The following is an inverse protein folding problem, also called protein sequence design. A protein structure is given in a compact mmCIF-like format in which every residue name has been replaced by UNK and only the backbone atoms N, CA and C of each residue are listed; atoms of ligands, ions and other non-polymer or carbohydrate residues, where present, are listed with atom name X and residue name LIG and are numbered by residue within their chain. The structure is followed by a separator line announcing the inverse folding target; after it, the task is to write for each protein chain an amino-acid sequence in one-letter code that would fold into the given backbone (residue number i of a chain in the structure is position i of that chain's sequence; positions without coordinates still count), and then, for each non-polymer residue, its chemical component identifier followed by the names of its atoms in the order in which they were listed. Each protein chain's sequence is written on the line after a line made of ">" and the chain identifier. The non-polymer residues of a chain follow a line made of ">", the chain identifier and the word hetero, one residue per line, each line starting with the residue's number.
data_IF_559670639130
#
_entry.id   IF_559670639130
#
_cell.length_a   1.000
_cell.length_b   1.000
_cell.length_c   1.000
_cell.angle_alpha   90.00
_cell.angle_beta   90.00
_cell.angle_gamma   90.00
#
_symmetry.space_group_name_H-M   'P 1'
#
loop_
_entity.id
_entity.type
_entity.pdbx_description
1 polymer ?
#
# COMPACT_ATOMS: atom_id res chain seq x y z
N UNK A 1 9.60 -11.09 -10.31
CA UNK A 1 8.72 -9.74 -9.63
C UNK A 1 10.04 -9.22 -8.74
N UNK A 2 10.25 -7.84 -9.30
CA UNK A 2 11.31 -7.09 -8.08
C UNK A 2 9.75 -6.61 -6.78
N UNK A 3 10.50 -6.88 -5.72
CA UNK A 3 9.68 -6.18 -4.19
C UNK A 3 8.89 -5.11 -4.58
N UNK A 4 9.97 -4.52 -5.26
CA UNK A 4 9.02 -2.83 -5.16
C UNK A 4 8.03 -2.97 -5.71
N UNK A 5 7.64 -3.62 -7.26
CA UNK A 5 6.77 -3.67 -7.72
C UNK A 5 5.71 -4.47 -7.15
N UNK A 6 6.27 -5.29 -6.24
CA UNK A 6 4.64 -6.04 -5.17
C UNK A 6 4.18 -5.19 -4.68
N UNK A 7 5.27 -4.34 -3.63
CA UNK A 7 4.87 -3.16 -2.79
C UNK A 7 4.12 -2.79 -3.34
N UNK A 8 4.02 -1.65 -4.58
CA UNK A 8 3.44 -0.52 -5.44
C UNK A 8 2.06 -1.59 -5.68
N UNK A 9 1.86 -2.47 -5.92
CA UNK A 9 0.52 -3.14 -6.26
C UNK A 9 -0.02 -3.48 -5.56
N UNK A 10 0.20 -3.72 -4.15
CA UNK A 10 -0.46 -4.16 -2.90
C UNK A 10 -1.20 -2.44 -2.26
N UNK A 11 0.08 -1.68 -2.41
CA UNK A 11 0.02 0.17 -1.96
C UNK A 11 -1.44 -0.01 -2.98
N UNK A 12 -1.33 0.27 -3.67
CA UNK A 12 -2.47 0.60 -5.01
C UNK A 12 -3.97 -0.13 -4.47
N UNK A 13 -3.77 -1.63 -4.12
CA UNK A 13 -5.22 -2.04 -3.56
C UNK A 13 -5.63 -2.15 -2.70
N UNK A 14 -4.60 -1.38 -1.64
CA UNK A 14 -5.12 -1.06 -0.35
C UNK A 14 -6.01 0.13 -0.67
N UNK A 15 -5.25 0.81 -1.33
CA UNK A 15 -6.08 2.39 -1.58
C UNK A 15 -7.42 1.94 -2.31
N UNK A 16 -7.97 1.00 -3.20
CA UNK A 16 -8.71 1.02 -4.13
C UNK A 16 -9.85 0.36 -2.58
N UNK A 17 -9.51 -0.61 -1.96
CA UNK A 17 -10.29 -0.94 -0.70
C UNK A 17 -10.81 0.18 0.04
N UNK A 18 -9.82 0.96 0.12
CA UNK A 18 -10.31 2.00 1.12
C UNK A 18 -11.76 3.04 0.69
N UNK A 19 -11.35 3.06 -0.57
CA UNK A 19 -12.22 3.88 -1.56
C UNK A 19 -13.60 3.30 -1.41
N UNK A 20 -13.84 1.89 -1.53
CA UNK A 20 -14.86 0.96 -1.59
C UNK A 20 -15.59 0.74 0.07
N UNK A 21 -14.65 1.26 1.44
CA UNK A 21 -15.11 1.08 2.56
C UNK A 21 -16.11 1.85 2.93
N UNK A 22 -16.77 1.82 3.24
CA UNK A 22 -17.74 2.90 4.14
C UNK A 22 -17.56 3.01 5.55
N UNK A 23 -17.10 1.65 5.89
CA UNK A 23 -16.57 1.82 7.85
C UNK A 23 -15.10 2.85 7.96
N UNK A 24 -14.99 3.66 8.67
CA UNK A 24 -13.98 4.62 8.64
C UNK A 24 -13.04 4.24 8.98
N UNK A 25 -13.20 3.25 10.26
CA UNK A 25 -12.35 2.61 11.08
C UNK A 25 -11.06 1.32 10.03
N UNK A 26 -11.65 0.96 9.15
CA UNK A 26 -11.66 0.30 7.72
C UNK A 26 -11.02 0.91 6.92
N UNK A 27 -11.62 2.23 6.72
CA UNK A 27 -10.87 3.15 5.65
C UNK A 27 -9.35 3.16 6.00
N UNK A 28 -9.37 3.79 7.19
CA UNK A 28 -7.88 3.90 8.01
C UNK A 28 -7.24 3.16 8.06
N UNK A 29 -7.95 2.13 8.08
CA UNK A 29 -6.77 0.60 8.33
C UNK A 29 -6.12 0.28 6.54
N UNK A 30 -7.40 0.78 5.79
CA UNK A 30 -6.24 0.21 4.46
C UNK A 30 -5.49 1.48 4.46
N UNK A 31 -5.83 3.03 4.58
CA UNK A 31 -5.01 3.86 4.14
C UNK A 31 -3.66 3.52 4.69
N UNK A 32 -2.97 3.59 6.46
CA UNK A 32 -2.26 2.90 6.45
C UNK A 32 -1.18 1.78 5.71
N UNK A 33 -2.29 1.05 5.98
CA UNK A 33 -1.53 -0.34 4.61
C UNK A 33 -1.22 0.24 3.39
N UNK A 34 -1.49 1.01 2.64
CA UNK A 34 -1.46 1.01 1.33
C UNK A 34 0.54 2.37 1.54
N UNK A 35 0.31 3.44 2.80
CA UNK A 35 1.25 3.84 3.51
C UNK A 35 2.52 3.24 3.85
N UNK A 36 2.66 2.32 3.77
CA UNK A 36 3.29 0.88 4.60
C UNK A 36 4.02 0.73 3.52
N UNK A 37 2.86 -0.17 2.49
CA UNK A 37 3.74 -1.00 1.40
C UNK A 37 4.36 0.50 0.39
N UNK A 38 3.99 1.64 0.36
CA UNK A 38 4.64 2.55 -1.00
C UNK A 38 5.82 2.76 0.09
N UNK A 39 6.02 3.00 1.54
CA UNK A 39 7.26 3.19 1.63
C UNK A 39 8.11 1.98 1.54
N UNK A 40 7.94 0.59 2.05
CA UNK A 40 8.80 -0.50 0.98
C UNK A 40 9.03 -0.83 -0.28
N UNK A 41 7.97 -0.19 -1.01
CA UNK A 41 8.77 -0.06 -2.64
C UNK A 41 9.38 0.70 -2.40
N UNK A 42 9.58 2.14 -1.93
CA UNK A 42 11.08 3.07 -2.04
C UNK A 42 12.33 2.73 -1.36
N UNK A 43 12.03 1.58 -0.50
CA UNK A 43 12.76 1.54 0.21
C UNK A 43 14.08 -0.16 -0.42
N UNK A 44 12.76 -0.70 -1.63
CA UNK A 44 13.48 -2.07 -1.98
C UNK A 44 14.05 -1.85 -3.32
N UNK A 45 13.90 -0.24 -3.51
CA UNK A 45 14.68 0.44 -4.84
C UNK A 45 15.74 0.91 -4.46
N UNK A 46 15.63 1.57 -3.18
CA UNK A 46 17.29 2.40 -2.40
C UNK A 46 18.01 1.18 -2.02
N UNK A 47 17.64 0.06 -1.79
CA UNK A 47 18.67 -1.27 -1.27
C UNK A 47 19.23 -1.72 -2.86
N UNK A 48 19.68 -1.08 -3.37
CA UNK A 48 20.47 -1.44 -4.38
C UNK A 48 21.54 -0.85 -4.82
#
# INVERSE_FOLDING_TARGET
>A
MSDSIYFQVRARREREAALRQQHPVARHAHLVMAERYERLSVEGRNLR
#
